data_IF_486488722875
#
_entry.id   IF_486488722875
#
_cell.length_a   1.000
_cell.length_b   1.000
_cell.length_c   1.000
_cell.angle_alpha   90.00
_cell.angle_beta   90.00
_cell.angle_gamma   90.00
#
_symmetry.space_group_name_H-M   'P 1'
#
loop_
_entity.id
_entity.type
_entity.pdbx_description
1 polymer ?
#
# COMPACT_ATOMS: atom_id res chain seq x y z
N UNK A 1 14.18 -15.00 66.70
CA UNK A 1 14.78 -15.92 65.87
C UNK A 1 13.68 -16.28 64.38
N UNK A 2 13.29 -15.37 63.38
CA UNK A 2 12.83 -16.45 62.67
C UNK A 2 13.64 -15.86 61.28
N UNK A 3 14.71 -17.00 60.46
CA UNK A 3 15.19 -16.91 59.64
C UNK A 3 14.02 -17.07 58.27
N UNK A 4 13.70 -16.02 57.40
CA UNK A 4 13.17 -16.08 56.36
C UNK A 4 14.05 -16.18 55.20
N UNK A 5 14.47 -17.79 54.60
CA UNK A 5 14.86 -17.77 53.30
C UNK A 5 14.01 -18.17 52.55
N UNK A 6 14.42 -17.27 51.32
CA UNK A 6 13.00 -17.41 49.66
C UNK A 6 13.90 -16.85 48.86
N UNK A 7 15.07 -17.41 48.44
CA UNK A 7 15.57 -17.24 46.94
C UNK A 7 14.82 -19.05 45.87
N UNK A 8 13.76 -17.93 44.89
CA UNK A 8 13.68 -18.90 43.46
C UNK A 8 12.99 -17.70 43.11
N UNK A 9 13.43 -17.38 41.87
CA UNK A 9 13.86 -17.45 40.62
C UNK A 9 12.63 -17.34 40.21
N UNK A 10 12.11 -17.04 39.02
CA UNK A 10 12.59 -16.86 37.65
C UNK A 10 11.59 -15.72 36.73
N UNK A 11 12.88 -15.29 35.73
CA UNK A 11 12.23 -14.07 35.18
C UNK A 11 11.56 -14.94 34.20
N UNK A 12 10.33 -15.20 34.04
CA UNK A 12 9.64 -14.98 32.63
C UNK A 12 9.16 -14.31 31.88
N UNK A 13 9.20 -12.77 31.90
CA UNK A 13 8.62 -12.42 31.20
C UNK A 13 8.23 -13.06 29.55
N UNK A 14 7.12 -13.69 29.65
CA UNK A 14 7.00 -14.35 28.29
C UNK A 14 6.74 -13.18 27.63
N UNK A 15 7.79 -12.39 27.09
CA UNK A 15 7.70 -11.60 25.80
C UNK A 15 7.20 -12.54 24.61
N UNK A 16 5.89 -12.40 24.41
CA UNK A 16 5.46 -13.27 23.05
C UNK A 16 5.65 -12.39 21.97
N UNK A 17 7.20 -12.21 21.93
CA UNK A 17 7.47 -11.46 20.62
C UNK A 17 6.50 -11.71 19.60
N UNK A 18 5.82 -10.90 18.91
CA UNK A 18 5.15 -11.09 18.06
C UNK A 18 5.79 -10.46 16.71
N UNK A 19 7.04 -11.52 16.56
CA UNK A 19 7.87 -11.48 15.18
C UNK A 19 7.45 -11.08 14.08
N UNK A 20 6.61 -10.83 13.39
CA UNK A 20 6.08 -10.62 12.40
C UNK A 20 6.19 -9.14 11.77
N UNK A 21 6.09 -7.93 12.52
CA UNK A 21 5.60 -6.67 11.76
C UNK A 21 7.39 -6.02 11.97
N UNK A 22 8.17 -6.06 11.68
CA UNK A 22 9.45 -5.59 11.62
C UNK A 22 10.08 -5.94 10.79
N UNK A 23 10.27 -7.21 10.04
CA UNK A 23 11.06 -7.46 8.90
C UNK A 23 9.96 -7.08 7.26
N UNK A 24 8.44 -6.64 7.40
CA UNK A 24 8.11 -6.50 6.43
C UNK A 24 8.06 -5.09 6.01
N UNK A 25 8.72 -4.48 7.40
CA UNK A 25 8.02 -2.85 7.49
C UNK A 25 9.61 -2.89 6.93
N UNK A 26 10.62 -3.32 7.57
CA UNK A 26 12.33 -3.21 7.14
C UNK A 26 12.31 -3.40 5.31
N UNK A 27 11.50 -4.37 4.78
CA UNK A 27 11.25 -5.05 3.43
C UNK A 27 10.90 -3.44 2.71
N UNK A 28 9.60 -2.71 3.09
CA UNK A 28 8.95 -2.10 2.49
C UNK A 28 9.87 -0.78 2.65
N UNK A 29 10.39 -0.27 3.75
CA UNK A 29 11.50 0.85 3.63
C UNK A 29 12.51 0.53 2.87
N UNK A 30 13.33 -0.80 2.16
CA UNK A 30 14.18 -0.67 1.63
C UNK A 30 13.52 -0.81 0.08
N UNK A 31 12.55 -1.11 -0.17
CA UNK A 31 11.66 -1.31 -1.75
C UNK A 31 11.38 0.22 -2.00
N UNK A 32 10.52 0.57 -1.07
CA UNK A 32 9.65 2.04 -1.63
C UNK A 32 10.62 3.29 -0.65
N UNK A 33 10.22 4.38 -1.72
CA UNK A 33 11.12 5.42 -0.81
C UNK A 33 9.87 6.46 -1.32
N UNK A 34 9.24 7.34 -0.23
CA UNK A 34 8.34 8.46 -0.37
C UNK A 34 8.60 9.28 -1.02
N UNK A 35 8.67 9.81 -2.41
CA UNK A 35 9.08 11.59 -2.80
C UNK A 35 7.72 12.22 -2.48
N UNK A 36 7.83 12.83 -1.92
CA UNK A 36 6.54 13.85 -1.27
C UNK A 36 5.79 13.19 -0.90
N UNK A 37 4.00 14.57 -0.54
CA UNK A 37 3.35 13.70 -0.13
C UNK A 37 2.29 12.49 -1.15
N UNK A 38 2.84 12.83 -2.37
CA UNK A 38 1.55 12.37 -3.16
C UNK A 38 2.38 11.31 -4.37
N UNK A 39 3.66 11.10 -4.24
CA UNK A 39 4.58 9.94 -4.76
C UNK A 39 4.83 8.59 -4.26
N UNK A 40 4.78 7.59 -4.37
CA UNK A 40 5.88 6.41 -3.95
C UNK A 40 6.51 5.95 -5.04
N UNK A 41 7.95 5.85 -4.76
CA UNK A 41 9.18 5.44 -5.84
C UNK A 41 9.06 4.34 -5.61
N UNK A 42 9.21 2.70 -6.45
CA UNK A 42 9.54 1.91 -6.33
C UNK A 42 10.62 1.06 -6.51
N UNK A 43 11.51 1.16 -6.38
CA UNK A 43 13.03 1.11 -6.28
C UNK A 43 13.25 -0.40 -6.83
N UNK A 44 12.52 -1.01 -6.96
CA UNK A 44 12.43 -2.28 -7.23
C UNK A 44 12.48 -2.25 -8.35
N UNK A 45 11.56 -1.71 -8.99
CA UNK A 45 10.91 -1.64 -10.67
C UNK A 45 11.02 -0.21 -11.14
N UNK A 46 11.62 0.97 -10.63
CA UNK A 46 11.97 1.97 -10.92
C UNK A 46 10.83 2.64 -11.17
N UNK A 47 9.36 1.95 -10.99
CA UNK A 47 8.23 2.87 -11.31
C UNK A 47 8.08 3.78 -9.87
N UNK A 48 7.20 4.91 -10.57
CA UNK A 48 6.93 6.01 -9.32
C UNK A 48 5.04 5.44 -9.65
N UNK A 49 4.35 5.32 -8.06
CA UNK A 49 3.00 5.23 -8.02
C UNK A 49 2.63 6.48 -7.11
N UNK A 50 1.23 6.53 -7.62
CA UNK A 50 0.51 7.49 -6.91
C UNK A 50 0.38 7.03 -5.61
N UNK A 51 0.49 7.54 -4.62
CA UNK A 51 0.17 7.23 -3.17
C UNK A 51 -1.06 6.89 -2.51
N UNK A 52 -2.07 8.17 -3.19
CA UNK A 52 -3.81 7.64 -3.08
C UNK A 52 -4.49 7.39 -4.20
N UNK A 53 -5.71 6.83 -4.35
CA UNK A 53 -5.94 6.42 -5.39
C UNK A 53 -6.88 7.45 -6.36
N UNK A 54 -8.01 7.17 -7.12
CA UNK A 54 -8.77 8.10 -7.83
C UNK A 54 -10.10 8.44 -6.48
N UNK A 55 -10.19 7.05 -5.53
CA UNK A 55 -11.48 7.54 -4.83
C UNK A 55 -11.69 8.06 -3.91
N UNK A 56 -10.15 8.28 -3.24
CA UNK A 56 -9.44 9.04 -2.01
C UNK A 56 -9.72 10.63 -2.87
N UNK A 57 -9.44 10.70 -3.83
CA UNK A 57 -9.81 11.98 -4.68
C UNK A 57 -11.35 12.65 -5.24
N UNK A 58 -11.97 11.85 -5.64
CA UNK A 58 -13.52 11.74 -6.38
C UNK A 58 -14.11 11.68 -5.50
N UNK A 59 -14.19 10.46 -4.15
CA UNK A 59 -14.95 9.97 -3.62
C UNK A 59 -16.25 8.68 -4.65
N UNK A 60 -15.83 8.89 -6.01
CA UNK A 60 -16.85 8.03 -6.33
C UNK A 60 -15.93 6.69 -7.20
N UNK A 61 -16.58 5.70 -7.59
CA UNK A 61 -16.00 4.14 -8.25
C UNK A 61 -15.90 5.09 -9.25
N UNK A 62 -14.71 5.01 -10.52
CA UNK A 62 -14.66 5.09 -11.99
C UNK A 62 -14.56 3.75 -12.91
N UNK A 63 -15.66 4.16 -13.84
CA UNK A 63 -15.45 3.14 -15.09
C UNK A 63 -14.17 3.19 -15.62
N UNK A 64 -13.53 2.15 -16.64
CA UNK A 64 -12.21 2.04 -16.97
C UNK A 64 -12.03 3.11 -18.30
N UNK A 65 -13.08 3.95 -18.64
CA UNK A 65 -13.09 5.31 -19.49
C UNK A 65 -12.48 6.24 -18.33
N UNK A 66 -13.09 6.55 -17.52
CA UNK A 66 -13.03 7.35 -16.80
C UNK A 66 -11.42 7.34 -15.76
N UNK A 67 -11.17 5.83 -15.68
CA UNK A 67 -9.63 5.82 -15.31
C UNK A 67 -9.06 6.11 -16.41
N UNK A 68 -9.18 6.03 -17.13
CA UNK A 68 -8.30 7.06 -18.60
C UNK A 68 -7.81 8.33 -18.27
N UNK A 69 -8.88 9.22 -18.44
CA UNK A 69 -9.55 10.57 -18.46
C UNK A 69 -8.64 10.76 -17.16
N UNK A 70 -9.11 10.20 -16.03
CA UNK A 70 -8.40 10.47 -14.58
C UNK A 70 -6.35 10.48 -14.80
N UNK A 71 -5.95 9.58 -15.21
CA UNK A 71 -4.58 9.45 -15.73
C UNK A 71 -3.99 10.34 -16.52
N UNK A 72 -4.95 11.32 -18.14
CA UNK A 72 -4.51 11.95 -18.66
C UNK A 72 -4.90 13.44 -18.15
N UNK A 73 -5.54 13.41 -17.16
CA UNK A 73 -6.02 14.97 -16.68
C UNK A 73 -4.62 14.53 -15.06
N UNK A 74 -4.58 13.93 -14.37
CA UNK A 74 -2.95 13.44 -13.78
C UNK A 74 -1.75 13.88 -14.88
N UNK A 75 -1.57 13.86 -16.18
CA UNK A 75 -0.32 14.33 -17.06
C UNK A 75 -0.20 15.47 -17.53
N UNK A 76 -1.40 16.17 -17.70
CA UNK A 76 -1.69 17.69 -17.72
C UNK A 76 -1.43 18.45 -16.76
N UNK A 77 -1.65 18.03 -15.28
CA UNK A 77 -1.57 18.45 -14.20
C UNK A 77 -0.28 18.60 -13.52
N UNK A 78 0.55 17.95 -14.38
CA UNK A 78 1.99 17.16 -13.97
C UNK A 78 2.05 16.63 -12.27
N UNK A 79 0.97 16.41 -11.70
CA UNK A 79 0.74 15.74 -10.63
C UNK A 79 2.10 15.27 -10.15
N UNK A 80 2.73 15.39 -8.69
CA UNK A 80 3.85 14.75 -8.11
C UNK A 80 5.08 15.56 -9.01
N UNK A 81 4.94 16.48 -9.91
CA UNK A 81 6.24 16.22 -11.39
C UNK A 81 6.37 15.41 -12.15
N UNK A 82 5.27 14.80 -12.67
CA UNK A 82 5.29 13.62 -13.43
C UNK A 82 4.38 13.79 -14.84
N UNK A 83 4.23 13.77 -15.78
CA UNK A 83 3.98 13.86 -16.64
C UNK A 83 3.01 12.47 -17.79
N UNK A 84 3.68 11.15 -17.33
CA UNK A 84 3.79 10.24 -17.83
C UNK A 84 3.30 8.91 -16.91
N UNK A 85 2.31 9.11 -15.85
CA UNK A 85 1.40 8.65 -15.61
C UNK A 85 0.37 7.46 -16.66
N UNK A 86 0.24 6.48 -15.96
CA UNK A 86 -0.75 5.24 -17.01
C UNK A 86 -1.29 4.47 -15.95
N UNK A 87 -2.14 3.52 -16.14
CA UNK A 87 -2.95 2.64 -15.57
C UNK A 87 -1.52 1.71 -15.17
N UNK A 88 -2.07 1.08 -14.47
CA UNK A 88 -0.74 -0.48 -13.91
C UNK A 88 -0.99 -1.12 -14.64
N UNK A 89 -0.39 -1.87 -15.27
CA UNK A 89 -0.25 -3.54 -15.51
C UNK A 89 -0.62 -5.04 -14.58
N UNK A 90 -1.52 -5.61 -14.92
CA UNK A 90 -1.19 -6.84 -13.64
C UNK A 90 -0.39 -7.16 -13.04
N UNK A 91 0.51 -7.53 -13.84
CA UNK A 91 1.81 -7.68 -13.73
C UNK A 91 2.65 -6.92 -12.66
N UNK A 92 2.56 -5.74 -12.35
CA UNK A 92 2.96 -4.67 -11.82
C UNK A 92 1.95 -4.83 -10.64
N UNK A 93 1.06 -4.54 -10.50
CA UNK A 93 0.11 -4.79 -8.97
C UNK A 93 0.37 -6.18 -8.44
N UNK A 94 0.47 -7.33 -8.92
CA UNK A 94 0.58 -8.15 -8.85
C UNK A 94 1.86 -8.23 -7.32
N UNK A 95 3.09 -7.28 -8.57
CA UNK A 95 4.67 -7.29 -7.70
C UNK A 95 4.15 -6.53 -6.86
N UNK A 96 3.67 -5.64 -6.44
CA UNK A 96 2.75 -4.62 -5.58
C UNK A 96 2.44 -5.05 -4.16
N UNK A 97 1.43 -6.26 -4.50
CA UNK A 97 0.67 -7.02 -3.78
C UNK A 97 1.15 -8.06 -2.78
N UNK A 98 0.84 -8.03 -1.27
CA UNK A 98 1.37 -8.40 -0.01
C UNK A 98 0.14 -8.65 1.14
N UNK A 99 -0.71 -9.78 1.20
CA UNK A 99 -1.61 -9.87 1.65
C UNK A 99 -1.26 -9.72 3.44
N UNK A 100 -0.03 -9.63 3.70
CA UNK A 100 0.12 -9.80 5.47
C UNK A 100 0.01 -8.06 5.38
N UNK A 101 -0.08 -7.16 4.46
CA UNK A 101 -0.04 -5.59 4.58
C UNK A 101 -1.08 -4.47 5.46
N UNK A 102 -0.75 -3.97 6.59
CA UNK A 102 -1.77 -3.37 6.72
C UNK A 102 -3.21 -2.61 6.44
N UNK A 103 -2.68 -1.81 5.17
CA UNK A 103 -3.47 -0.85 4.42
C UNK A 103 -4.97 -1.56 3.98
N UNK A 104 -6.27 -0.73 4.44
CA UNK A 104 -7.71 -1.29 4.44
C UNK A 104 -7.76 -0.45 3.42
N UNK A 105 -9.36 -0.96 2.49
CA UNK A 105 -10.30 -0.05 1.98
C UNK A 105 -11.27 0.57 2.58
N UNK A 106 -12.02 1.67 1.97
CA UNK A 106 -13.01 1.86 2.42
C UNK A 106 -14.25 1.21 3.11
N UNK A 107 -14.30 -0.09 2.55
CA UNK A 107 -14.74 -1.08 2.89
C UNK A 107 -14.45 -2.13 4.10
N UNK A 108 -12.87 -1.67 4.36
CA UNK A 108 -12.11 -2.76 5.49
C UNK A 108 -11.72 -3.75 4.81
N UNK A 109 -11.61 -3.74 3.61
CA UNK A 109 -10.98 -5.14 2.92
C UNK A 109 -9.09 -5.02 2.49
N UNK A 110 -8.71 -6.03 3.03
CA UNK A 110 -6.87 -5.85 2.55
C UNK A 110 -6.73 -5.57 1.37
N UNK A 111 -5.94 -4.00 0.93
CA UNK A 111 -5.68 -3.96 -0.07
C UNK A 111 -4.30 -4.66 -0.74
N UNK A 112 -3.63 -4.92 0.53
CA UNK A 112 -2.07 -5.56 0.15
C UNK A 112 -1.04 -4.86 -0.02
N UNK A 113 -0.93 -2.97 0.26
CA UNK A 113 -0.56 -2.17 -0.38
C UNK A 113 0.65 -1.99 1.29
N UNK A 114 1.98 -1.62 1.03
CA UNK A 114 2.74 -0.97 2.02
C UNK A 114 2.16 0.30 2.69
N UNK A 115 2.34 0.58 4.00
CA UNK A 115 2.36 1.95 4.51
C UNK A 115 2.32 2.77 4.18
N UNK A 116 2.89 2.85 3.05
CA UNK A 116 3.75 4.20 2.46
C UNK A 116 2.78 4.71 1.85
N UNK A 117 1.45 4.43 1.22
CA UNK A 117 0.30 4.48 -0.01
C UNK A 117 -0.45 4.61 1.15
N UNK A 118 -1.67 4.62 0.52
CA UNK A 118 -2.74 5.97 1.49
C UNK A 118 -3.76 4.99 1.78
N UNK A 119 -4.30 4.62 2.39
CA UNK A 119 -5.40 3.54 3.16
C UNK A 119 -6.80 4.26 3.00
N UNK A 120 -7.62 3.48 2.72
CA UNK A 120 -9.15 4.46 3.17
C UNK A 120 -9.39 4.71 1.33
N UNK A 121 -8.74 4.23 0.18
CA UNK A 121 -9.40 4.33 -1.26
C UNK A 121 -10.28 2.68 -1.50
N UNK A 122 -10.69 2.94 -3.04
CA UNK A 122 -11.37 1.63 -3.27
C UNK A 122 -10.65 0.61 -2.97
N UNK A 123 -11.30 -0.80 -3.27
CA UNK A 123 -10.64 -2.22 -3.41
C UNK A 123 -10.65 -2.40 -4.61
N UNK A 124 -11.35 -1.74 -5.89
CA UNK A 124 -11.23 -1.77 -7.23
C UNK A 124 -10.30 -0.99 -7.53
N UNK A 125 -8.82 -2.12 -8.25
CA UNK A 125 -7.92 -1.62 -9.43
C UNK A 125 -7.98 -1.82 -10.58
N UNK A 126 -7.74 -0.68 -11.37
CA UNK A 126 -8.12 -0.64 -12.78
C UNK A 126 -6.33 -0.92 -13.34
N UNK A 127 -6.53 -1.88 -14.67
CA UNK A 127 -5.47 -2.44 -15.13
C UNK A 127 -5.08 -1.89 -17.36
N UNK A 128 -4.33 -1.68 -17.37
CA UNK A 128 -3.86 -1.36 -18.41
C UNK A 128 -4.18 -3.04 -19.31
N UNK A 129 -4.22 -3.97 -18.47
CA UNK A 129 -4.33 -5.37 -19.88
C UNK A 129 -5.79 -5.39 -19.78
N UNK A 130 -6.77 -5.07 -19.06
CA UNK A 130 -7.78 -5.51 -19.00
C UNK A 130 -8.82 -4.57 -19.55
N UNK A 131 -8.75 -4.12 -20.89
CA UNK A 131 -9.80 -3.38 -21.77
C UNK A 131 -11.24 -4.08 -21.96
N UNK A 132 -11.00 -5.16 -20.94
CA UNK A 132 -12.51 -6.11 -21.43
C UNK A 132 -12.87 -6.33 -20.49
N UNK A 133 -13.71 -5.64 -19.84
CA UNK A 133 -15.16 -5.96 -18.87
C UNK A 133 -16.01 -4.85 -18.75
N UNK A 134 -16.95 -5.68 -19.67
CA UNK A 134 -17.74 -5.27 -20.42
C UNK A 134 -19.03 -5.32 -18.82
N UNK A 135 -18.51 -6.10 -17.90
CA UNK A 135 -19.77 -6.53 -17.07
C UNK A 135 -18.66 -6.04 -15.69
N UNK A 136 -18.91 -4.65 -15.15
CA UNK A 136 -19.23 -4.41 -13.84
C UNK A 136 -20.56 -4.26 -13.35
#
# INVERSE_FOLDING_TARGET
MVFHRLIVLFLMVIFTGTQGTSTLAQADSLRFGGVGKEVVFDKKTGLSWQKGDSYLESKQGLSWYEAVEYVNRKNREKFGGHNDWRLPTLGELKDIWDSSRPLRSKDGEPIGLSSLFSGGGSYYLWTADERILDHA
#
